data_IF_155693310431
#
_entry.id   IF_155693310431
#
_cell.length_a   1.000
_cell.length_b   1.000
_cell.length_c   1.000
_cell.angle_alpha   90.00
_cell.angle_beta   90.00
_cell.angle_gamma   90.00
#
_symmetry.space_group_name_H-M   'P 1'
#
loop_
_entity.id
_entity.type
_entity.pdbx_description
1 polymer ?
#
# COMPACT_ATOMS: atom_id res chain seq x y z
N UNK A 1 14.99 21.79 -19.59
CA UNK A 1 14.06 20.63 -19.69
C UNK A 1 15.51 19.38 -18.94
N UNK A 2 15.41 19.44 -17.79
CA UNK A 2 16.25 18.53 -16.65
C UNK A 2 16.42 17.32 -17.38
N UNK A 3 17.26 16.59 -17.32
CA UNK A 3 17.88 15.25 -18.13
C UNK A 3 17.72 14.36 -16.88
N UNK A 4 16.55 13.79 -16.79
CA UNK A 4 16.46 12.57 -16.01
C UNK A 4 16.56 11.29 -16.50
N UNK A 5 18.23 10.91 -16.48
CA UNK A 5 18.35 9.95 -16.44
C UNK A 5 17.58 8.55 -15.78
N UNK A 6 17.44 8.45 -15.96
CA UNK A 6 16.37 6.69 -15.60
C UNK A 6 17.67 5.84 -14.69
N UNK A 7 17.87 5.62 -13.65
CA UNK A 7 18.65 4.80 -13.36
C UNK A 7 18.21 3.80 -13.51
N UNK A 8 19.34 2.11 -13.83
CA UNK A 8 18.90 0.86 -13.79
C UNK A 8 19.00 0.00 -12.51
N UNK A 9 17.50 -0.17 -12.62
CA UNK A 9 17.38 -0.96 -11.12
C UNK A 9 18.19 -2.70 -10.98
N UNK A 10 18.52 -3.17 -10.20
CA UNK A 10 18.85 -4.60 -10.07
C UNK A 10 17.77 -5.52 -9.63
N UNK A 11 17.70 -6.95 -10.01
CA UNK A 11 16.67 -7.37 -9.33
C UNK A 11 16.58 -7.18 -7.94
N UNK A 12 15.50 -7.70 -7.61
CA UNK A 12 15.14 -8.03 -5.79
C UNK A 12 15.60 -9.67 -5.57
N UNK A 13 15.32 -10.19 -4.29
CA UNK A 13 15.39 -11.57 -3.90
C UNK A 13 13.68 -11.73 -3.56
N UNK A 14 13.24 -10.95 -3.46
CA UNK A 14 11.86 -11.06 -2.87
C UNK A 14 10.79 -9.68 -3.60
N UNK A 15 9.23 -9.40 -3.44
CA UNK A 15 9.03 -8.37 -3.53
C UNK A 15 9.75 -7.23 -2.68
N UNK A 16 9.72 -5.74 -3.60
CA UNK A 16 10.36 -5.08 -2.82
C UNK A 16 10.13 -4.27 -1.24
N UNK A 17 8.74 -4.23 -1.02
CA UNK A 17 8.12 -3.88 0.39
C UNK A 17 9.21 -5.28 1.52
N UNK A 18 9.17 -6.38 1.15
CA UNK A 18 9.73 -7.63 1.74
C UNK A 18 11.31 -7.59 2.08
N UNK A 19 11.77 -6.89 0.71
CA UNK A 19 13.17 -6.75 0.41
C UNK A 19 14.59 -6.57 2.16
N UNK A 20 13.92 -5.77 2.56
CA UNK A 20 15.07 -4.99 3.75
C UNK A 20 15.15 -6.07 4.88
N UNK A 21 13.98 -6.85 5.23
CA UNK A 21 13.70 -8.00 5.81
C UNK A 21 15.54 -8.83 5.77
N UNK A 22 15.78 -9.33 7.26
CA UNK A 22 17.26 -10.29 7.42
C UNK A 22 16.66 -11.15 7.29
N UNK A 23 15.55 -12.10 6.84
CA UNK A 23 14.88 -13.68 6.45
C UNK A 23 14.55 -13.92 5.69
N UNK A 24 14.68 -14.94 4.85
CA UNK A 24 13.40 -14.97 3.62
C UNK A 24 12.63 -14.91 4.08
N UNK A 25 11.17 -14.14 3.52
CA UNK A 25 10.29 -14.43 3.93
C UNK A 25 9.01 -15.57 3.58
N UNK A 26 8.29 -16.13 4.18
CA UNK A 26 7.64 -17.35 4.65
C UNK A 26 6.15 -17.08 3.43
N UNK A 27 6.23 -18.31 3.27
CA UNK A 27 4.65 -18.52 1.58
C UNK A 27 3.96 -17.51 2.87
N UNK A 28 3.36 -17.46 3.71
CA UNK A 28 1.96 -16.44 4.45
C UNK A 28 2.74 -15.01 4.39
N UNK A 29 3.86 -14.43 4.64
CA UNK A 29 4.46 -13.27 4.51
C UNK A 29 4.39 -13.02 2.65
N UNK A 30 4.33 -13.71 1.55
CA UNK A 30 4.70 -13.38 0.62
C UNK A 30 3.16 -13.38 -0.59
N UNK A 31 2.31 -13.59 0.35
CA UNK A 31 1.03 -14.37 -0.22
C UNK A 31 -0.03 -13.31 0.68
N UNK A 32 -0.06 -12.55 1.55
CA UNK A 32 -0.76 -12.17 2.71
C UNK A 32 -0.30 -10.34 2.64
N UNK A 33 0.72 -9.63 2.89
CA UNK A 33 1.46 -9.11 3.07
C UNK A 33 1.37 -7.52 2.66
N UNK A 34 0.51 -6.82 2.86
CA UNK A 34 0.60 -5.15 1.70
C UNK A 34 -0.12 -5.10 0.81
N UNK A 35 -1.66 -5.92 0.81
CA UNK A 35 -2.60 -6.17 -0.33
C UNK A 35 -3.41 -5.14 -0.56
N UNK A 36 -3.71 -4.21 0.37
CA UNK A 36 -5.13 -3.52 0.16
C UNK A 36 -4.19 -1.98 -0.25
N UNK A 37 -4.73 -1.82 -1.20
CA UNK A 37 -4.17 -0.98 -2.10
C UNK A 37 -5.30 0.48 -2.07
N UNK A 38 -6.23 0.23 -1.22
CA UNK A 38 -6.97 1.39 -1.21
C UNK A 38 -6.78 1.99 0.19
N UNK A 39 -5.56 1.59 0.51
CA UNK A 39 -5.25 2.56 1.58
C UNK A 39 -3.99 3.44 1.44
N UNK A 40 -3.95 3.27 0.26
CA UNK A 40 -2.60 4.24 -0.47
C UNK A 40 -3.06 5.82 -0.37
N UNK A 41 -4.59 5.78 -1.06
CA UNK A 41 -5.00 7.38 -1.35
C UNK A 41 -6.00 7.50 0.20
N UNK A 42 -5.41 8.18 1.30
CA UNK A 42 -6.36 8.27 1.95
C UNK A 42 -7.72 8.96 1.97
N UNK A 43 -7.64 10.04 1.00
CA UNK A 43 -8.83 10.71 0.32
C UNK A 43 -9.96 10.17 -0.46
N UNK A 44 -9.06 9.28 -1.46
CA UNK A 44 -9.67 8.33 -2.78
C UNK A 44 -9.57 7.08 -2.72
N UNK A 45 -9.75 6.06 -1.48
CA UNK A 45 -9.79 4.68 -1.06
C UNK A 45 -9.94 3.98 -2.85
N UNK A 46 -10.59 4.55 -3.56
CA UNK A 46 -10.86 3.57 -5.09
C UNK A 46 -10.87 4.41 -5.87
N UNK A 47 -10.19 4.07 -7.13
CA UNK A 47 -10.42 4.60 -8.50
C UNK A 47 -11.28 4.69 -9.40
N UNK A 48 -12.30 4.96 -8.63
CA UNK A 48 -14.09 4.91 -9.06
C UNK A 48 -14.20 6.64 -9.49
N UNK A 49 -15.37 6.62 -10.03
CA UNK A 49 -15.83 8.50 -10.64
C UNK A 49 -16.42 8.69 -9.30
N UNK A 50 -16.58 10.25 -9.53
CA UNK A 50 -16.61 11.02 -8.39
C UNK A 50 -18.39 10.81 -8.22
N UNK A 51 -18.12 10.46 -6.62
CA UNK A 51 -19.89 10.24 -6.10
C UNK A 51 -20.08 8.79 -5.45
N UNK A 52 -18.94 8.31 -6.21
CA UNK A 52 -18.94 6.42 -5.27
C UNK A 52 -19.06 6.59 -3.85
N UNK A 53 -20.38 6.05 -3.96
CA UNK A 53 -20.47 5.84 -2.39
C UNK A 53 -19.82 4.86 -1.62
N UNK A 54 -19.14 4.35 -2.09
CA UNK A 54 -18.00 3.42 -1.56
C UNK A 54 -16.67 4.08 -0.88
N UNK A 55 -16.30 5.07 -1.51
CA UNK A 55 -15.33 5.70 -0.95
C UNK A 55 -15.91 6.76 0.41
N UNK A 56 -16.95 7.19 0.43
CA UNK A 56 -17.78 8.19 1.59
C UNK A 56 -17.77 7.44 2.81
N UNK A 57 -18.22 6.19 2.30
CA UNK A 57 -18.06 4.51 3.27
C UNK A 57 -16.92 4.48 4.38
N UNK A 58 -15.85 3.92 3.16
CA UNK A 58 -14.33 3.36 3.78
C UNK A 58 -13.94 4.80 4.44
N UNK A 59 -13.99 6.03 3.99
CA UNK A 59 -14.28 7.13 5.22
C UNK A 59 -14.21 7.29 5.93
N UNK A 60 -15.46 7.01 6.29
CA UNK A 60 -16.17 7.62 7.12
C UNK A 60 -16.09 6.40 7.98
N UNK A 61 -16.24 4.87 8.31
CA UNK A 61 -16.14 3.74 8.95
C UNK A 61 -14.82 3.08 9.01
N UNK A 62 -13.42 3.23 8.19
CA UNK A 62 -12.12 2.44 8.38
C UNK A 62 -11.21 3.85 8.22
N UNK A 63 -11.29 5.01 7.54
CA UNK A 63 -10.26 5.85 7.68
C UNK A 63 -10.34 6.54 8.93
N UNK A 64 -11.94 7.63 8.88
CA UNK A 64 -11.42 8.33 10.69
C UNK A 64 -12.28 7.53 11.38
N UNK A 65 -12.15 6.12 11.61
CA UNK A 65 -12.34 5.15 12.91
C UNK A 65 -11.71 5.65 14.20
N UNK A 66 -11.99 5.44 15.66
CA UNK A 66 -11.39 6.47 16.44
C UNK A 66 -10.10 5.33 16.77
N UNK A 67 -9.93 4.35 16.45
CA UNK A 67 -8.92 3.48 16.66
C UNK A 67 -7.97 3.67 15.43
N UNK A 68 -6.99 3.79 15.68
CA UNK A 68 -5.54 4.38 14.83
C UNK A 68 -4.53 3.71 15.26
N UNK A 69 -3.61 3.71 14.06
CA UNK A 69 -2.21 2.82 14.67
C UNK A 69 -1.56 3.38 13.11
N UNK A 70 -0.51 3.61 13.47
CA UNK A 70 0.87 4.59 12.25
C UNK A 70 0.75 2.59 11.10
N UNK A 71 1.23 2.09 11.64
CA UNK A 71 1.00 1.03 10.72
C UNK A 71 0.15 -0.70 10.85
N UNK A 72 -0.70 -0.31 9.97
CA UNK A 72 -1.85 -1.27 10.21
C UNK A 72 -1.47 -3.05 9.79
N UNK A 73 -0.33 -3.00 8.57
CA UNK A 73 0.06 -4.02 8.03
C UNK A 73 1.60 -4.78 8.19
N UNK A 74 1.63 -3.99 9.24
CA UNK A 74 3.19 -4.29 10.13
C UNK A 74 3.19 -6.02 10.73
#
# INVERSE_FOLDING_TARGET
MSNEQTETLKPLKTWSHLSKQRKRPSEYEIVTANLHFHTNNKDKPFEVGQGAKMNDWYLKYRNNSPLKHEDWDA
#
